data_IF_788084068135
#
_entry.id   IF_788084068135
#
_cell.length_a   1.000
_cell.length_b   1.000
_cell.length_c   1.000
_cell.angle_alpha   90.00
_cell.angle_beta   90.00
_cell.angle_gamma   90.00
#
_symmetry.space_group_name_H-M   'P 1'
#
loop_
_entity.id
_entity.type
_entity.pdbx_description
1 polymer ?
#
# COMPACT_ATOMS: atom_id res chain seq x y z
N UNK A 1 -32.45 14.60 -2.62
CA UNK A 1 -31.71 13.64 -1.79
C UNK A 1 -29.93 14.22 -1.52
N UNK A 2 -30.16 15.14 -0.30
CA UNK A 2 -28.82 15.34 -0.03
C UNK A 2 -27.83 14.81 0.07
N UNK A 3 -26.42 15.15 0.02
CA UNK A 3 -25.65 14.12 0.02
C UNK A 3 -24.62 14.48 1.49
N UNK A 4 -24.38 13.22 2.06
CA UNK A 4 -24.03 13.52 3.29
C UNK A 4 -22.70 12.80 3.74
N UNK A 5 -21.63 13.51 4.20
CA UNK A 5 -20.28 12.95 4.27
C UNK A 5 -20.20 12.95 6.26
N UNK A 6 -20.08 11.47 6.78
CA UNK A 6 -19.92 11.06 7.88
C UNK A 6 -18.93 10.54 8.43
N UNK A 7 -18.68 10.99 9.23
CA UNK A 7 -17.18 10.20 9.87
C UNK A 7 -17.41 9.90 10.76
N UNK A 8 -16.61 8.32 10.28
CA UNK A 8 -16.62 7.06 11.04
C UNK A 8 -15.65 6.79 12.08
N UNK A 9 -14.75 7.39 12.80
CA UNK A 9 -13.99 7.63 13.46
C UNK A 9 -13.39 8.56 14.04
N UNK A 10 -12.51 8.56 15.25
CA UNK A 10 -11.54 9.77 15.94
C UNK A 10 -10.46 10.03 14.79
N UNK A 11 -10.06 11.72 14.81
CA UNK A 11 -8.76 12.08 13.94
C UNK A 11 -7.96 11.10 14.57
N UNK A 12 -6.91 10.84 13.61
CA UNK A 12 -5.82 10.61 13.29
C UNK A 12 -4.71 11.19 12.35
N UNK A 13 -3.30 10.91 12.53
CA UNK A 13 -2.65 11.83 12.40
C UNK A 13 -2.52 11.57 10.75
N UNK A 14 -1.85 10.58 10.33
CA UNK A 14 -2.18 10.17 9.02
C UNK A 14 -2.74 8.76 9.04
N UNK A 15 -4.01 8.70 8.55
CA UNK A 15 -4.62 7.80 8.72
C UNK A 15 -4.43 7.09 6.81
N UNK A 16 -3.85 5.64 6.99
CA UNK A 16 -3.97 5.51 5.65
C UNK A 16 -4.04 3.47 5.26
N UNK A 17 -3.96 3.23 3.93
CA UNK A 17 -4.07 1.67 3.47
C UNK A 17 -5.51 1.39 3.98
N UNK A 18 -6.27 1.90 3.27
CA UNK A 18 -7.85 1.09 3.89
C UNK A 18 -7.91 -0.19 3.14
N UNK A 19 -7.85 -1.37 3.52
CA UNK A 19 -8.25 -2.43 3.20
C UNK A 19 -10.11 -2.98 3.84
N UNK A 20 -10.82 -3.14 2.67
CA UNK A 20 -11.97 -3.82 3.19
C UNK A 20 -12.07 -5.28 3.04
N UNK A 21 -13.06 -5.52 4.16
CA UNK A 21 -13.10 -7.51 4.06
C UNK A 21 -14.95 -7.74 4.32
N UNK A 22 -14.67 -8.04 3.29
CA UNK A 22 -16.77 -8.75 2.71
C UNK A 22 -16.61 -9.26 3.91
N UNK A 23 -16.45 -10.56 4.31
CA UNK A 23 -17.07 -11.44 5.12
C UNK A 23 -17.21 -11.24 6.20
N UNK A 24 -16.47 -9.98 7.52
CA UNK A 24 -16.71 -9.52 8.51
C UNK A 24 -17.17 -8.35 8.45
N UNK A 25 -17.51 -7.38 7.16
CA UNK A 25 -18.07 -6.03 7.05
C UNK A 25 -17.16 -4.76 7.92
N UNK A 26 -16.06 -5.45 7.69
CA UNK A 26 -15.23 -4.50 8.45
C UNK A 26 -13.75 -3.67 7.47
N UNK A 27 -13.86 -2.18 7.94
CA UNK A 27 -12.69 -1.86 7.54
C UNK A 27 -11.54 -1.52 8.10
N UNK A 28 -10.47 -1.97 7.89
CA UNK A 28 -9.25 -2.00 8.36
C UNK A 28 -8.52 -0.94 7.81
N UNK A 29 -7.31 -0.44 8.24
CA UNK A 29 -6.45 0.76 8.18
C UNK A 29 -5.64 1.01 9.24
N UNK A 30 -4.65 1.26 8.59
CA UNK A 30 -3.44 2.02 9.62
C UNK A 30 -3.26 3.34 10.21
N UNK A 31 -2.89 3.78 11.38
CA UNK A 31 -2.87 5.52 11.83
C UNK A 31 -1.60 5.16 12.46
N UNK A 32 -0.76 6.72 12.58
CA UNK A 32 0.01 7.03 13.63
C UNK A 32 1.42 5.95 13.32
N UNK A 33 1.62 5.60 12.12
CA UNK A 33 2.83 4.87 12.17
C UNK A 33 2.80 3.31 13.22
N UNK A 34 2.15 2.94 13.81
CA UNK A 34 2.42 2.25 14.75
C UNK A 34 0.75 1.43 15.39
N UNK A 35 0.00 2.20 14.36
CA UNK A 35 -1.50 1.35 15.07
C UNK A 35 -2.21 0.64 13.70
N UNK A 36 -2.82 -0.61 14.51
CA UNK A 36 -4.22 -0.85 13.76
C UNK A 36 -5.30 -0.28 13.68
N UNK A 37 -6.54 -0.01 12.90
CA UNK A 37 -7.72 0.23 13.08
C UNK A 37 -8.39 -0.70 12.10
N UNK A 38 -9.94 -1.35 12.90
CA UNK A 38 -11.11 -1.69 12.63
C UNK A 38 -12.51 -1.21 12.77
N UNK A 39 -13.19 -0.93 11.68
CA UNK A 39 -14.44 -0.16 11.91
C UNK A 39 -15.41 -1.52 11.13
N UNK A 40 -16.14 -1.63 12.03
CA UNK A 40 -17.48 -2.54 11.47
C UNK A 40 -18.25 -1.49 11.12
N UNK A 41 -19.23 -1.45 9.77
CA UNK A 41 -19.61 -1.17 9.45
C UNK A 41 -21.33 -1.29 9.52
N UNK A 42 -21.63 -2.72 9.97
CA UNK A 42 -23.17 -3.45 10.52
C UNK A 42 -23.07 -2.48 12.04
N UNK A 43 -22.06 -3.00 12.66
CA UNK A 43 -22.51 -2.30 14.12
C UNK A 43 -22.27 -0.83 14.92
N UNK A 44 -21.14 -0.23 14.16
CA UNK A 44 -20.44 1.26 14.36
C UNK A 44 -19.36 0.84 14.97
N UNK A 45 -18.90 -0.30 15.42
CA UNK A 45 -17.77 -0.84 16.02
C UNK A 45 -16.74 -0.09 15.64
N UNK A 46 -16.07 0.34 16.27
CA UNK A 46 -14.57 0.90 15.95
C UNK A 46 -12.97 0.94 17.35
N UNK A 47 -12.62 -0.38 16.92
CA UNK A 47 -10.91 -0.83 17.67
C UNK A 47 -9.88 -0.17 17.25
N UNK A 48 -8.67 -0.07 18.05
CA UNK A 48 -7.36 0.35 17.62
C UNK A 48 -6.46 -0.54 18.22
N UNK A 49 -5.60 -0.86 18.19
CA UNK A 49 -4.52 -1.85 18.25
C UNK A 49 -2.79 -1.05 18.34
N UNK A 50 -1.52 -1.38 19.14
CA UNK A 50 -0.43 -0.97 18.76
C UNK A 50 0.16 -2.43 18.60
N UNK A 51 1.25 -2.04 17.44
CA UNK A 51 1.84 -2.88 16.97
C UNK A 51 3.05 -2.55 17.72
N UNK A 52 4.05 -3.05 18.26
CA UNK A 52 5.60 -3.04 18.67
C UNK A 52 6.23 -2.83 17.53
N UNK A 53 6.76 -1.59 17.18
CA UNK A 53 7.81 -1.37 16.21
C UNK A 53 8.88 -1.69 16.57
N UNK A 54 9.51 -1.50 17.85
CA UNK A 54 10.64 -1.54 18.33
C UNK A 54 11.54 -0.48 18.51
N UNK A 55 10.32 0.98 17.96
CA UNK A 55 10.96 2.07 17.79
C UNK A 55 10.31 3.12 16.95
N UNK A 56 10.58 4.61 16.97
CA UNK A 56 10.11 5.45 15.89
C UNK A 56 9.95 5.09 14.45
N UNK A 57 11.30 4.95 14.31
CA UNK A 57 12.46 4.26 13.00
C UNK A 57 11.36 3.29 12.10
N UNK A 58 10.45 2.58 12.55
CA UNK A 58 10.24 1.56 12.58
C UNK A 58 8.53 1.54 12.35
N UNK A 59 7.77 2.03 11.05
CA UNK A 59 6.71 2.34 10.78
C UNK A 59 6.51 1.37 10.60
N UNK A 60 4.34 1.20 10.56
CA UNK A 60 3.85 0.01 9.82
C UNK A 60 3.22 1.23 8.70
N UNK A 61 3.44 1.00 7.29
CA UNK A 61 2.92 1.30 6.24
C UNK A 61 1.89 0.89 5.53
N UNK A 62 1.32 0.06 5.87
CA UNK A 62 -0.04 -1.07 5.26
C UNK A 62 -0.41 -2.18 6.15
N UNK A 63 -1.61 -2.80 5.93
CA UNK A 63 -2.03 -3.91 6.97
C UNK A 63 -2.98 -4.62 5.82
N UNK A 64 -2.86 -6.20 5.25
CA UNK A 64 -3.09 -6.51 4.45
C UNK A 64 -3.74 -8.06 4.93
N UNK A 65 -5.33 -7.86 5.57
CA UNK A 65 -5.86 -9.42 6.02
C UNK A 65 -4.91 -11.00 4.93
N UNK A 66 -4.64 -12.06 5.60
CA UNK A 66 -3.93 -13.16 5.16
C UNK A 66 -5.23 -13.90 4.33
N UNK A 67 -5.58 -14.63 3.29
CA UNK A 67 -6.31 -15.24 2.77
C UNK A 67 -6.91 -16.81 3.37
N UNK A 68 -7.52 -16.73 3.81
CA UNK A 68 -7.87 -18.24 4.77
C UNK A 68 -7.89 -18.21 6.11
N UNK A 69 -7.10 -17.20 6.79
CA UNK A 69 -6.65 -16.93 8.10
C UNK A 69 -7.31 -15.80 8.65
N UNK A 70 -7.86 -16.02 9.84
CA UNK A 70 -9.13 -14.68 9.93
C UNK A 70 -8.40 -13.61 10.28
N UNK A 71 -7.34 -14.27 11.04
CA UNK A 71 -6.50 -13.22 12.53
C UNK A 71 -5.20 -12.67 12.15
N UNK A 72 -5.03 -12.87 10.59
CA UNK A 72 -3.70 -13.02 10.24
C UNK A 72 -3.48 -11.27 9.40
N UNK A 73 -2.43 -10.75 9.31
CA UNK A 73 -2.10 -9.56 8.39
C UNK A 73 -1.03 -9.36 8.34
N UNK A 74 -0.77 -9.33 7.18
CA UNK A 74 0.52 -8.86 6.86
C UNK A 74 0.42 -7.21 6.89
N UNK A 75 1.82 -6.71 7.14
CA UNK A 75 2.25 -5.86 7.53
C UNK A 75 3.26 -5.17 6.57
N UNK A 76 3.53 -3.76 6.46
CA UNK A 76 4.54 -3.25 6.25
C UNK A 76 5.40 -2.66 7.34
N UNK A 77 6.29 -3.07 7.35
CA UNK A 77 6.96 -2.57 8.42
C UNK A 77 9.02 -2.26 8.43
N UNK A 78 8.95 -0.87 8.12
CA UNK A 78 9.85 -0.16 7.75
C UNK A 78 10.49 -0.97 6.41
N UNK A 79 11.83 -1.25 5.98
CA UNK A 79 11.95 -2.15 4.99
C UNK A 79 11.63 -4.16 4.83
N UNK A 80 10.43 -4.30 5.82
CA UNK A 80 10.45 -5.99 5.80
C UNK A 80 9.00 -5.74 5.78
N UNK A 81 8.35 -7.21 5.29
CA UNK A 81 7.00 -7.71 5.16
C UNK A 81 7.27 -8.49 6.84
N UNK A 82 5.97 -8.52 7.87
CA UNK A 82 5.64 -8.98 8.75
C UNK A 82 4.44 -9.39 8.78
N UNK A 83 4.22 -10.35 9.59
CA UNK A 83 2.73 -10.42 10.00
C UNK A 83 2.65 -10.45 11.40
N UNK A 84 1.02 -9.40 11.77
CA UNK A 84 0.47 -9.47 13.37
C UNK A 84 -0.56 -10.79 12.86
N UNK A 85 -0.89 -11.27 14.52
CA UNK A 85 -2.19 -12.07 14.78
C UNK A 85 -3.02 -10.79 15.37
N UNK A 86 -4.29 -10.49 14.91
CA UNK A 86 -4.84 -9.67 15.86
C UNK A 86 -6.77 -10.09 15.01
N UNK A 87 -7.50 -10.41 16.65
CA UNK A 87 -8.90 -10.55 15.87
C UNK A 87 -9.74 -9.51 15.58
N UNK A 88 -9.01 -8.15 15.48
CA UNK A 88 -9.99 -7.09 15.11
C UNK A 88 -10.40 -6.13 16.23
N UNK A 89 -10.09 -6.49 17.17
CA UNK A 89 -11.30 -6.28 18.66
C UNK A 89 -10.39 -5.63 19.59
N UNK A 90 -9.40 -6.95 20.41
CA UNK A 90 -8.55 -6.78 21.35
C UNK A 90 -7.12 -5.72 20.63
N UNK A 91 -7.44 -4.62 22.19
CA UNK A 91 -6.42 -3.88 22.69
C UNK A 91 -4.93 -4.28 23.00
N UNK A 92 -4.62 -5.35 23.32
CA UNK A 92 -3.12 -6.05 23.97
C UNK A 92 -2.12 -5.91 22.17
N UNK A 93 -0.64 -5.55 22.52
CA UNK A 93 0.02 -4.76 22.32
C UNK A 93 0.30 -6.09 20.88
N UNK A 94 0.37 -5.81 19.50
CA UNK A 94 0.86 -7.26 18.52
C UNK A 94 2.67 -6.97 18.67
N UNK A 95 2.77 -7.98 18.76
CA UNK A 95 3.97 -8.88 18.20
C UNK A 95 4.40 -9.04 17.04
N UNK A 96 4.87 -8.29 15.68
CA UNK A 96 5.32 -8.55 14.64
C UNK A 96 6.06 -9.57 14.26
N UNK A 97 6.15 -10.70 13.88
CA UNK A 97 6.85 -11.74 13.02
C UNK A 97 7.25 -11.49 11.86
N UNK A 98 8.88 -11.31 11.61
CA UNK A 98 9.21 -10.70 10.50
C UNK A 98 9.11 -12.00 9.60
N UNK A 99 9.05 -11.78 8.37
CA UNK A 99 8.54 -12.44 7.27
C UNK A 99 9.74 -12.02 6.23
N UNK A 100 10.24 -11.15 5.88
CA UNK A 100 11.29 -10.79 4.60
C UNK A 100 11.68 -9.79 4.50
N UNK A 101 13.16 -9.63 4.47
CA UNK A 101 13.34 -8.04 4.44
C UNK A 101 13.15 -7.78 2.75
N UNK A 102 12.90 -6.75 2.01
CA UNK A 102 12.21 -6.43 1.01
C UNK A 102 13.36 -5.42 0.36
N UNK A 103 14.43 -5.15 1.24
CA UNK A 103 15.54 -4.10 0.36
C UNK A 103 16.51 -3.88 1.96
N UNK A 104 17.76 -4.11 1.39
CA UNK A 104 19.15 -4.17 2.18
C UNK A 104 19.19 -2.81 2.75
N UNK A 105 18.16 -1.76 2.35
CA UNK A 105 18.93 -0.30 2.93
C UNK A 105 18.35 0.03 3.89
N UNK A 106 19.03 0.36 4.87
CA UNK A 106 19.05 0.73 5.93
C UNK A 106 17.99 1.89 6.10
N UNK A 107 17.70 2.55 5.22
CA UNK A 107 17.15 4.01 5.06
C UNK A 107 15.97 4.31 4.28
N UNK A 108 15.40 3.07 3.79
CA UNK A 108 14.42 2.57 3.13
C UNK A 108 13.07 2.34 4.29
N UNK A 109 11.66 2.96 3.51
CA UNK A 109 11.04 2.48 4.40
C UNK A 109 9.88 2.16 3.14
N UNK A 110 8.81 0.91 3.20
CA UNK A 110 7.99 0.70 2.89
C UNK A 110 6.72 1.70 2.75
N UNK A 111 6.02 2.52 2.01
CA UNK A 111 4.92 3.20 2.26
C UNK A 111 3.41 2.56 1.56
N UNK A 112 2.94 2.76 0.41
CA UNK A 112 1.74 2.43 0.27
C UNK A 112 1.73 0.16 -0.51
N UNK A 113 1.07 -0.22 0.28
CA UNK A 113 1.28 -1.93 -0.54
C UNK A 113 -0.40 -1.87 -0.44
N UNK A 114 -0.46 -2.98 -1.85
CA UNK A 114 -1.61 -3.61 -2.38
C UNK A 114 -1.92 -4.83 -2.68
N UNK A 115 -2.71 -6.07 -2.73
CA UNK A 115 -3.03 -7.75 -3.76
C UNK A 115 -3.05 -6.94 -4.98
N UNK A 116 -1.94 -7.96 -5.23
CA UNK A 116 -2.55 -7.70 -7.13
C UNK A 116 -4.11 -8.98 -6.97
N UNK A 117 -4.46 -8.91 -8.65
CA UNK A 117 -5.40 -10.00 -8.31
C UNK A 117 -5.19 -11.38 -9.08
N UNK A 118 -3.77 -11.86 -8.83
CA UNK A 118 -3.32 -13.09 -8.16
C UNK A 118 -2.63 -13.34 -6.87
N UNK A 119 -2.91 -12.60 -6.36
CA UNK A 119 -2.89 -12.59 -4.49
C UNK A 119 -0.99 -12.31 -4.29
N UNK A 120 -0.66 -11.63 -5.15
CA UNK A 120 0.85 -11.01 -4.87
C UNK A 120 0.72 -9.95 -4.27
N UNK A 121 1.85 -9.56 -3.01
CA UNK A 121 1.92 -8.23 -2.33
C UNK A 121 2.80 -7.67 -3.15
N UNK A 122 2.27 -6.44 -3.49
CA UNK A 122 2.97 -5.12 -4.36
C UNK A 122 3.17 -4.41 -2.97
N UNK A 123 4.55 -3.86 -3.20
CA UNK A 123 4.61 -2.64 -2.22
C UNK A 123 5.98 -1.88 -2.22
N UNK A 124 5.87 -0.51 -2.43
CA UNK A 124 6.57 0.10 -2.59
C UNK A 124 7.29 0.77 -1.97
N UNK A 125 8.21 1.47 -1.84
CA UNK A 125 9.39 1.60 -0.64
C UNK A 125 9.67 4.19 -0.94
N UNK A 126 9.74 4.50 -0.64
CA UNK A 126 10.41 5.70 -0.35
C UNK A 126 11.92 6.05 0.57
N UNK A 127 12.50 7.11 0.13
CA UNK A 127 13.40 7.46 0.41
C UNK A 127 13.93 7.49 2.10
N UNK A 128 14.81 7.75 2.58
CA UNK A 128 15.08 8.39 3.73
C UNK A 128 14.12 10.20 3.67
N UNK A 129 13.76 9.99 4.45
CA UNK A 129 12.40 11.19 5.57
C UNK A 129 13.53 11.66 6.60
N UNK A 130 14.50 12.55 6.43
CA UNK A 130 15.15 12.97 7.89
C UNK A 130 14.21 13.58 8.79
N UNK A 131 14.60 13.58 10.01
CA UNK A 131 13.68 13.95 10.70
C UNK A 131 13.50 15.41 11.07
N UNK A 132 14.72 16.10 10.33
CA UNK A 132 14.91 17.70 10.23
C UNK A 132 14.55 18.09 9.10
N UNK A 133 13.91 17.24 7.86
CA UNK A 133 12.96 17.78 6.31
C UNK A 133 11.54 18.00 6.83
N UNK A 134 11.57 19.13 6.85
CA UNK A 134 9.69 19.80 7.37
C UNK A 134 8.86 19.58 5.63
N UNK A 135 9.78 19.48 4.71
CA UNK A 135 9.28 19.48 3.06
C UNK A 135 9.40 18.31 2.51
N UNK A 136 8.09 18.25 1.42
CA UNK A 136 8.65 16.81 0.84
C UNK A 136 9.16 17.36 -0.40
N UNK A 137 9.56 18.53 -0.84
CA UNK A 137 10.42 19.07 -1.75
C UNK A 137 12.01 18.64 -1.77
N UNK A 138 11.86 18.56 0.53
CA UNK A 138 13.84 18.16 0.42
C UNK A 138 14.22 17.36 0.37
N UNK A 139 13.06 16.07 0.48
CA UNK A 139 13.34 14.50 0.11
C UNK A 139 14.10 13.90 -0.92
N UNK A 140 15.29 13.23 -0.53
CA UNK A 140 16.38 12.53 -1.39
C UNK A 140 15.25 11.82 -2.43
N UNK A 141 15.76 12.25 -3.72
CA UNK A 141 14.64 12.22 -4.87
C UNK A 141 15.19 10.31 -5.19
N UNK A 142 14.39 9.80 -5.90
CA UNK A 142 15.32 8.07 -6.55
C UNK A 142 15.64 6.74 -5.61
N UNK A 143 15.32 7.00 -4.29
CA UNK A 143 15.87 6.34 -3.54
C UNK A 143 15.03 4.84 -3.00
N UNK A 144 13.73 5.05 -3.35
CA UNK A 144 12.89 3.91 -3.34
C UNK A 144 12.96 3.43 -4.52
N UNK A 145 11.78 1.76 -4.61
CA UNK A 145 11.84 0.95 -5.48
C UNK A 145 10.72 0.39 -5.26
N UNK A 146 9.72 -0.45 -6.49
CA UNK A 146 8.64 -1.01 -5.95
C UNK A 146 9.27 -2.61 -6.48
N UNK A 147 8.18 -3.18 -5.35
CA UNK A 147 8.53 -4.76 -5.13
C UNK A 147 7.08 -5.76 -4.91
N UNK A 148 7.03 -7.24 -5.38
CA UNK A 148 5.89 -8.02 -4.89
C UNK A 148 6.38 -8.76 -4.20
N UNK A 149 6.03 -9.54 -3.44
CA UNK A 149 6.24 -10.72 -3.15
C UNK A 149 4.99 -11.98 -3.45
N UNK A 150 5.47 -12.77 -3.98
CA UNK A 150 4.79 -13.98 -3.96
C UNK A 150 4.62 -15.29 -2.86
N UNK A 151 3.99 -16.13 -2.91
CA UNK A 151 3.08 -16.65 -2.04
C UNK A 151 4.10 -17.51 -1.51
N UNK A 152 5.39 -18.28 -2.16
CA UNK A 152 6.70 -18.13 -1.80
C UNK A 152 7.44 -17.84 -0.73
N UNK A 153 7.36 -16.53 -0.77
CA UNK A 153 7.66 -15.53 -0.16
C UNK A 153 9.02 -14.38 -1.09
N UNK A 154 9.43 -15.17 -2.25
CA UNK A 154 9.82 -14.80 -3.36
C UNK A 154 9.83 -12.93 -3.48
N UNK A 155 10.79 -12.35 -3.31
CA UNK A 155 10.53 -10.88 -3.56
C UNK A 155 11.32 -10.50 -4.79
N UNK A 156 10.50 -9.97 -6.11
CA UNK A 156 10.83 -8.99 -6.82
C UNK A 156 10.99 -7.45 -6.95
N UNK A 157 11.85 -7.46 -7.57
CA UNK A 157 12.00 -5.45 -7.36
C UNK A 157 11.42 -5.21 -8.97
N UNK A 158 10.61 -4.60 -9.02
CA UNK A 158 9.60 -4.12 -10.33
C UNK A 158 10.35 -2.83 -11.15
N UNK A 159 10.16 -1.54 -10.09
CA UNK A 159 10.90 -0.22 -10.38
C UNK A 159 11.95 0.11 -9.43
N UNK A 160 12.87 0.81 -10.03
CA UNK A 160 13.64 1.64 -9.24
C UNK A 160 13.66 3.16 -9.47
N UNK A 161 14.55 3.65 -8.58
CA UNK A 161 14.33 5.57 -8.64
C UNK A 161 12.95 5.76 -8.63
N UNK A 162 12.30 5.10 -7.44
CA UNK A 162 10.67 6.10 -6.75
C UNK A 162 11.25 6.81 -6.01
N UNK A 163 10.32 7.80 -5.76
CA UNK A 163 10.95 8.90 -4.48
C UNK A 163 9.74 8.57 -3.91
N UNK A 164 8.53 8.77 -3.71
CA UNK A 164 7.58 8.22 -2.54
C UNK A 164 6.67 7.67 -3.28
N UNK A 165 6.98 6.24 -3.05
CA UNK A 165 5.81 4.94 -3.18
C UNK A 165 4.44 5.37 -2.88
N UNK A 166 3.26 5.31 -3.60
CA UNK A 166 1.84 5.59 -3.49
C UNK A 166 1.19 4.38 -3.99
N UNK A 167 0.01 5.09 -4.21
CA UNK A 167 -1.77 4.41 -4.73
C UNK A 167 -1.28 3.40 -5.63
N UNK A 168 -1.20 2.11 -5.62
CA UNK A 168 -1.36 0.71 -6.80
C UNK A 168 -2.87 0.56 -6.54
N UNK A 169 -3.19 0.19 -8.53
CA UNK A 169 -4.13 -0.52 -9.04
C UNK A 169 -4.41 -1.05 -9.91
N UNK A 170 -4.72 -2.25 -10.40
CA UNK A 170 -4.89 -2.85 -11.53
C UNK A 170 -5.92 -2.72 -12.45
N UNK A 171 -6.21 -2.94 -13.68
CA UNK A 171 -7.36 -2.72 -14.52
C UNK A 171 -8.04 -4.26 -14.40
N UNK A 172 -9.63 -4.23 -14.52
CA UNK A 172 -10.49 -5.40 -14.56
C UNK A 172 -10.19 -6.44 -15.43
N UNK A 173 -9.64 -6.31 -16.31
CA UNK A 173 -9.05 -7.34 -17.62
C UNK A 173 -7.95 -7.70 -17.50
N UNK A 174 -6.72 -7.69 -16.49
CA UNK A 174 -5.75 -7.79 -15.64
C UNK A 174 -4.44 -7.75 -16.80
N UNK A 175 -4.93 -6.26 -17.99
CA UNK A 175 -3.70 -6.10 -18.56
C UNK A 175 -3.06 -4.71 -18.08
N UNK A 176 -3.03 -4.07 -17.13
CA UNK A 176 -2.32 -3.14 -16.78
C UNK A 176 -2.76 -2.74 -15.12
N UNK A 177 -1.68 -2.59 -14.90
CA UNK A 177 -1.11 -1.84 -13.55
C UNK A 177 -0.75 -0.38 -13.61
N UNK A 178 -1.08 0.51 -12.45
CA UNK A 178 -1.37 2.04 -12.30
C UNK A 178 -0.61 1.81 -10.70
N UNK A 179 0.52 2.94 -11.32
CA UNK A 179 0.99 3.70 -9.93
C UNK A 179 1.16 5.10 -9.72
N UNK A 180 1.82 5.34 -8.72
CA UNK A 180 1.54 6.55 -8.49
C UNK A 180 2.69 6.69 -7.46
N UNK A 181 3.83 7.46 -8.00
CA UNK A 181 4.68 7.96 -7.15
C UNK A 181 4.54 9.63 -7.05
N UNK A 182 4.22 9.62 -6.03
CA UNK A 182 3.28 11.35 -5.56
C UNK A 182 4.33 12.60 -5.55
N UNK A 183 5.50 12.32 -6.10
CA UNK A 183 6.59 13.72 -6.02
C UNK A 183 6.86 13.62 -7.64
N UNK A 184 6.33 12.67 -9.00
CA UNK A 184 6.15 13.09 -10.16
C UNK A 184 4.51 13.18 -10.29
N UNK A 185 3.68 13.54 -9.46
CA UNK A 185 2.44 14.13 -9.41
C UNK A 185 1.49 13.59 -11.00
N UNK A 186 1.67 12.64 -10.76
CA UNK A 186 1.43 11.72 -12.10
C UNK A 186 0.81 10.40 -11.89
N UNK A 187 0.06 9.54 -12.52
CA UNK A 187 -0.70 8.65 -12.65
C UNK A 187 0.37 8.16 -13.44
N UNK A 188 1.25 6.56 -13.62
CA UNK A 188 1.74 5.82 -14.45
C UNK A 188 1.08 4.55 -14.76
N UNK A 189 0.87 3.97 -15.97
CA UNK A 189 -0.06 2.88 -16.49
C UNK A 189 1.31 1.97 -16.80
N UNK A 190 1.20 0.50 -16.61
CA UNK A 190 2.39 -0.55 -17.34
C UNK A 190 1.89 -1.68 -17.79
N UNK A 191 2.22 -1.86 -18.78
CA UNK A 191 1.43 -3.14 -19.22
C UNK A 191 2.03 -4.31 -17.90
N UNK A 192 0.66 -5.02 -17.89
CA UNK A 192 0.95 -6.28 -16.76
C UNK A 192 0.84 -7.42 -17.36
N UNK A 193 1.49 -8.37 -17.04
CA UNK A 193 1.08 -9.98 -17.03
C UNK A 193 0.66 -10.39 -15.77
N UNK A 194 -0.50 -10.93 -15.83
CA UNK A 194 -1.32 -12.01 -14.59
C UNK A 194 -0.31 -13.28 -14.29
N UNK A 195 -0.04 -13.67 -15.04
CA UNK A 195 0.89 -14.86 -14.76
C UNK A 195 1.76 -15.09 -14.17
N UNK A 196 2.72 -14.45 -14.84
CA UNK A 196 3.87 -13.75 -14.10
C UNK A 196 4.13 -12.95 -13.04
N UNK A 197 3.57 -12.14 -13.09
CA UNK A 197 3.79 -10.44 -12.35
C UNK A 197 4.29 -9.37 -12.61
N UNK A 198 4.97 -9.40 -13.70
CA UNK A 198 5.86 -8.41 -13.95
C UNK A 198 4.96 -7.69 -14.82
N UNK A 199 5.39 -6.33 -15.02
CA UNK A 199 5.02 -5.06 -15.50
C UNK A 199 5.89 -4.72 -16.65
N UNK A 200 5.36 -4.33 -17.61
CA UNK A 200 6.12 -4.08 -19.18
C UNK A 200 6.13 -2.66 -19.45
N UNK A 201 5.97 -2.48 -20.69
CA UNK A 201 5.75 -0.78 -21.03
C UNK A 201 5.16 0.15 -20.16
N UNK A 202 6.08 1.33 -20.11
CA UNK A 202 5.47 2.56 -18.99
C UNK A 202 4.24 3.26 -20.55
N UNK A 203 3.03 2.81 -20.34
CA UNK A 203 2.17 3.24 -21.16
C UNK A 203 1.51 5.27 -20.71
N UNK A 204 1.55 5.54 -21.83
CA UNK A 204 0.81 7.34 -22.18
C UNK A 204 -0.43 6.85 -22.14
N UNK A 205 -1.04 8.13 -20.70
CA UNK A 205 -1.91 8.07 -20.83
C UNK A 205 -2.18 9.39 -22.01
N UNK A 206 -3.37 9.09 -22.79
CA UNK A 206 -3.70 10.19 -24.09
C UNK A 206 -5.27 10.28 -23.44
N UNK A 207 -5.56 11.96 -23.74
CA UNK A 207 -7.40 11.85 -23.68
C UNK A 207 -8.11 11.54 -25.09
N UNK A 208 -8.62 10.76 -24.71
CA UNK A 208 -9.87 10.52 -26.24
C UNK A 208 -9.91 11.12 -26.58
N UNK A 209 -10.12 11.76 -27.97
CA UNK A 209 -10.86 12.71 -29.05
C UNK A 209 -12.36 12.40 -29.22
N UNK A 210 -12.83 11.31 -29.13
CA UNK A 210 -13.97 10.62 -29.60
C UNK A 210 -15.30 10.21 -28.67
N UNK A 211 -14.81 10.48 -27.05
CA UNK A 211 -15.75 9.97 -26.32
C UNK A 211 -15.30 10.84 -25.05
N UNK A 212 -16.78 11.47 -24.53
CA UNK A 212 -16.79 12.15 -23.83
C UNK A 212 -15.78 11.77 -22.47
N UNK A 213 -14.97 12.35 -22.10
CA UNK A 213 -14.46 11.61 -20.81
C UNK A 213 -13.89 10.59 -20.40
N UNK A 214 -13.57 9.99 -21.72
CA UNK A 214 -12.62 8.13 -21.49
C UNK A 214 -11.25 8.75 -21.51
N UNK A 215 -10.00 8.33 -20.57
CA UNK A 215 -8.69 8.08 -20.64
C UNK A 215 -8.55 6.80 -21.60
N UNK A 216 -7.68 6.43 -22.76
CA UNK A 216 -7.31 5.67 -23.35
C UNK A 216 -5.80 5.36 -22.77
N UNK A 217 -5.03 4.23 -23.31
CA UNK A 217 -3.52 4.16 -22.67
C UNK A 217 -3.19 3.23 -24.26
N UNK A 218 -1.95 3.74 -24.71
CA UNK A 218 -1.34 3.94 -25.77
C UNK A 218 0.10 3.81 -25.37
N UNK A 219 1.16 2.84 -26.40
CA UNK A 219 2.30 2.21 -26.42
C UNK A 219 2.99 3.60 -26.92
N UNK A 220 4.06 4.66 -25.97
CA UNK A 220 4.19 5.72 -26.70
C UNK A 220 5.33 5.47 -27.82
N UNK A 221 5.72 4.03 -28.53
CA UNK A 221 6.52 3.75 -29.24
C UNK A 221 5.61 3.01 -30.55
N UNK A 222 4.52 3.26 -30.83
CA UNK A 222 3.62 2.60 -32.07
C UNK A 222 3.15 3.46 -32.52
#
# INVERSE_FOLDING_TARGET
>A
MPITIEPIGPSISIGESPFWDEESQNLYYIGGGSKLFSYNSKTGAHHEVKVETGGEEKRVSFALKVKGEKEKFVIGLKNSFAIVTWDGESSEPLIPQHLVDVEDQEKCHLNDGKCDPSHRLWAGSMGYFPKEVTSLDEMVKEQGSLYSMSKDRTVVKHLSKVTLSNGLAWSLDKKYFYFVDSLKYKVFGYDYDDNTGTIGNLMQMKESPSLSRRWTWEDPTA
#
